data_IF_309898863642
#
_entry.id   IF_309898863642
#
_cell.length_a   1.000
_cell.length_b   1.000
_cell.length_c   1.000
_cell.angle_alpha   90.00
_cell.angle_beta   90.00
_cell.angle_gamma   90.00
#
_symmetry.space_group_name_H-M   'P 1'
#
loop_
_entity.id
_entity.type
_entity.pdbx_description
1 polymer ?
#
# COMPACT_ATOMS: atom_id res chain seq x y z
N UNK A 1 -3.02 -2.81 29.49
CA UNK A 1 -2.79 -2.45 28.00
C UNK A 1 -2.67 -0.87 27.99
N UNK A 2 -1.90 -0.66 27.10
CA UNK A 2 -2.46 0.81 27.24
C UNK A 2 -3.54 1.13 25.96
N UNK A 3 -3.58 2.53 25.92
CA UNK A 3 -5.14 2.72 24.94
C UNK A 3 -4.51 2.76 24.02
N UNK A 4 -3.09 3.01 23.41
CA UNK A 4 -2.75 3.20 22.24
C UNK A 4 -3.00 1.43 21.23
N UNK A 5 -2.37 0.75 22.59
CA UNK A 5 -2.58 -0.51 22.24
C UNK A 5 -3.79 -1.06 21.67
N UNK A 6 -4.68 -0.76 22.25
CA UNK A 6 -6.59 -1.34 21.67
C UNK A 6 -6.54 -0.84 20.55
N UNK A 7 -6.27 0.64 19.70
CA UNK A 7 -6.53 0.99 18.46
C UNK A 7 -5.71 0.61 17.75
N UNK A 8 -4.18 -0.46 18.17
CA UNK A 8 -3.32 -0.82 17.13
C UNK A 8 -3.88 -2.09 16.92
N UNK A 9 -4.55 -2.67 17.33
CA UNK A 9 -5.25 -4.00 17.63
C UNK A 9 -6.42 -4.06 16.91
N UNK A 10 -7.29 -3.05 16.87
CA UNK A 10 -8.16 -2.71 16.44
C UNK A 10 -8.29 -2.36 14.45
N UNK A 11 -7.20 -2.12 14.49
CA UNK A 11 -6.31 -1.48 12.91
C UNK A 11 -6.19 -2.72 12.46
N UNK A 12 -4.80 -3.63 13.18
CA UNK A 12 -4.64 -4.94 12.47
C UNK A 12 -5.79 -5.64 12.51
N UNK A 13 -7.01 -6.00 13.24
CA UNK A 13 -8.16 -6.51 13.09
C UNK A 13 -8.77 -6.56 11.82
N UNK A 14 -8.96 -4.91 11.39
CA UNK A 14 -9.80 -4.56 10.46
C UNK A 14 -8.80 -3.29 9.58
N UNK A 15 -7.71 -3.51 8.49
CA UNK A 15 -6.85 -2.80 8.25
C UNK A 15 -7.58 -1.51 7.21
N UNK A 16 -8.98 -1.72 6.80
CA UNK A 16 -9.23 -0.64 6.07
C UNK A 16 -10.66 0.07 7.03
N UNK A 17 -10.69 -0.39 8.19
CA UNK A 17 -11.42 0.76 9.08
C UNK A 17 -10.66 2.16 9.15
N UNK A 18 -11.62 3.04 8.40
CA UNK A 18 -11.08 4.48 8.88
C UNK A 18 -11.98 4.94 9.64
N UNK A 19 -12.86 4.18 10.12
CA UNK A 19 -13.67 4.74 11.57
C UNK A 19 -12.47 4.98 12.15
N UNK A 20 -11.97 3.86 12.62
CA UNK A 20 -11.30 3.71 13.53
C UNK A 20 -9.71 3.90 13.59
N UNK A 21 -9.36 4.60 12.36
CA UNK A 21 -8.81 5.25 11.96
C UNK A 21 -8.36 6.76 12.40
N UNK A 22 -9.44 7.24 12.19
CA UNK A 22 -9.78 8.37 12.59
C UNK A 22 -9.81 8.80 14.28
N UNK A 23 -10.80 8.07 14.50
CA UNK A 23 -10.61 7.85 16.63
C UNK A 23 -9.09 7.95 16.99
N UNK A 24 -8.35 6.58 16.61
CA UNK A 24 -7.07 7.04 16.87
C UNK A 24 -6.61 8.36 16.81
N UNK A 25 -6.72 9.27 15.50
CA UNK A 25 -6.31 10.62 15.26
C UNK A 25 -6.56 11.26 16.04
N UNK A 26 -7.66 11.52 16.55
CA UNK A 26 -8.62 12.03 16.79
C UNK A 26 -8.08 11.95 18.75
N UNK A 27 -7.59 11.07 19.20
CA UNK A 27 -6.67 10.03 20.40
C UNK A 27 -5.58 11.13 20.58
N UNK A 28 -4.60 11.03 19.23
CA UNK A 28 -3.05 11.30 19.33
C UNK A 28 -3.06 12.33 19.56
N UNK A 29 -4.34 13.64 18.55
CA UNK A 29 -4.16 14.93 18.84
C UNK A 29 -4.32 15.37 20.56
N UNK A 30 -5.26 14.62 20.94
CA UNK A 30 -5.55 14.98 22.54
C UNK A 30 -4.17 14.55 23.05
N UNK A 31 -3.24 13.43 22.98
CA UNK A 31 -2.14 12.95 23.77
C UNK A 31 -1.36 14.31 22.85
N UNK A 32 -1.19 15.09 22.31
CA UNK A 32 -0.01 15.24 21.84
C UNK A 32 0.82 15.22 20.85
N UNK A 33 0.32 13.94 20.49
CA UNK A 33 1.03 13.64 19.04
C UNK A 33 0.60 13.98 17.48
N UNK A 34 0.28 15.48 17.22
CA UNK A 34 -0.45 15.40 16.13
C UNK A 34 0.17 15.17 14.78
N UNK A 35 1.45 14.98 14.49
CA UNK A 35 2.40 14.70 12.95
C UNK A 35 1.49 13.56 13.10
N UNK A 36 1.65 12.28 14.32
CA UNK A 36 0.74 11.01 13.86
C UNK A 36 -0.35 11.03 13.71
N UNK A 37 -1.37 11.90 14.41
CA UNK A 37 -2.64 12.05 13.79
C UNK A 37 -3.12 12.61 12.61
N UNK A 38 -1.87 13.70 12.00
CA UNK A 38 -1.98 13.75 10.44
C UNK A 38 -1.82 12.65 9.99
N UNK A 39 -0.79 12.09 9.65
CA UNK A 39 -0.61 10.73 9.12
C UNK A 39 -1.35 9.96 8.92
N UNK A 40 -2.01 9.93 10.19
CA UNK A 40 -3.55 8.93 10.05
C UNK A 40 -4.64 9.15 9.21
N UNK A 41 -4.95 10.42 9.31
CA UNK A 41 -6.12 11.04 8.30
C UNK A 41 -5.31 11.61 7.19
N UNK A 42 -4.19 11.27 6.63
CA UNK A 42 -3.92 11.44 5.46
C UNK A 42 -3.81 10.15 4.56
N UNK A 43 -3.72 9.36 5.48
CA UNK A 43 -3.79 7.67 5.14
C UNK A 43 -5.21 7.45 4.48
N UNK A 44 -6.38 8.19 5.19
CA UNK A 44 -7.70 8.16 5.18
C UNK A 44 -8.55 8.65 3.57
N UNK A 45 -7.69 9.65 3.63
CA UNK A 45 -7.83 10.65 2.69
C UNK A 45 -7.56 10.17 1.43
N UNK A 46 -6.23 9.78 1.36
CA UNK A 46 -5.45 9.12 0.14
C UNK A 46 -6.38 7.94 -0.25
N UNK A 47 -7.06 6.82 0.90
CA UNK A 47 -8.03 6.19 0.28
C UNK A 47 -9.21 6.00 0.04
N UNK A 48 -9.45 7.37 0.02
CA UNK A 48 -11.01 8.26 -0.40
C UNK A 48 -10.65 8.28 -2.03
N UNK A 49 -9.44 8.56 -2.40
CA UNK A 49 -9.59 8.92 -3.34
C UNK A 49 -9.56 7.69 -4.83
N UNK A 50 -10.11 7.80 -5.76
CA UNK A 50 -10.24 6.96 -6.92
C UNK A 50 -8.74 7.06 -8.06
N UNK A 51 -8.51 6.15 -8.57
CA UNK A 51 -7.49 5.76 -9.76
C UNK A 51 -5.87 5.66 -9.19
N UNK A 52 -5.33 5.86 -10.10
CA UNK A 52 -3.81 4.78 -9.53
C UNK A 52 -3.32 6.26 -8.73
N UNK A 53 -2.95 5.94 -6.86
CA UNK A 53 -2.63 6.50 -6.15
C UNK A 53 -1.37 6.70 -6.13
N UNK A 54 -0.60 6.11 -6.97
CA UNK A 54 0.90 6.42 -7.28
C UNK A 54 1.28 7.49 -8.27
N UNK A 55 0.13 8.34 -8.99
CA UNK A 55 -0.21 9.06 -9.27
C UNK A 55 -0.59 10.51 -8.62
N UNK A 56 -1.04 10.55 -7.71
CA UNK A 56 -2.20 11.36 -6.83
C UNK A 56 -1.24 12.53 -6.54
N UNK A 57 -1.92 13.62 -6.59
CA UNK A 57 -1.68 14.62 -5.46
C UNK A 57 -0.91 14.51 -4.55
N UNK A 58 0.01 14.96 -3.59
CA UNK A 58 0.01 14.69 -2.04
C UNK A 58 1.00 13.57 -2.20
N UNK A 59 1.14 12.40 -2.76
CA UNK A 59 2.18 10.87 -2.56
C UNK A 59 3.18 11.72 -2.37
N UNK A 60 4.06 12.75 -2.12
CA UNK A 60 5.07 13.15 -1.56
C UNK A 60 5.03 13.61 0.11
N UNK A 61 3.71 13.81 0.43
CA UNK A 61 3.56 13.84 1.67
C UNK A 61 3.72 12.90 2.42
N UNK A 62 3.33 11.79 2.29
CA UNK A 62 4.10 10.22 2.62
C UNK A 62 5.62 10.62 3.19
N UNK A 63 6.05 10.59 1.75
CA UNK A 63 7.80 11.07 2.38
C UNK A 63 7.99 12.00 3.39
N UNK A 64 7.85 12.71 3.83
CA UNK A 64 7.21 13.77 4.52
C UNK A 64 7.32 13.72 5.97
N UNK A 65 6.47 12.37 6.16
CA UNK A 65 5.89 11.87 7.29
C UNK A 65 7.16 10.69 7.20
N UNK A 66 8.03 9.93 6.06
CA UNK A 66 8.65 9.16 6.62
C UNK A 66 9.70 9.21 7.35
N UNK A 67 10.20 10.28 7.13
CA UNK A 67 11.61 11.35 7.74
C UNK A 67 10.93 11.52 9.67
N UNK A 68 9.77 12.23 9.95
CA UNK A 68 9.38 12.34 10.96
C UNK A 68 8.47 11.01 12.07
N UNK A 69 8.32 9.73 11.14
CA UNK A 69 7.53 9.10 12.16
C UNK A 69 8.47 7.66 11.81
N UNK A 70 8.52 6.97 13.03
CA UNK A 70 9.14 5.30 12.73
C UNK A 70 8.06 4.67 12.56
N UNK A 71 8.91 4.03 11.34
CA UNK A 71 8.53 2.96 9.96
C UNK A 71 7.34 1.75 10.49
N UNK A 72 8.05 1.06 11.54
CA UNK A 72 7.53 0.35 12.24
C UNK A 72 6.02 0.89 12.90
N UNK A 73 6.03 1.69 13.37
CA UNK A 73 4.54 2.53 13.50
C UNK A 73 3.66 2.78 12.72
N UNK A 74 4.62 3.54 11.20
CA UNK A 74 3.39 3.35 10.40
C UNK A 74 3.26 2.83 9.03
N UNK A 75 3.80 1.14 9.32
CA UNK A 75 3.40 0.07 8.76
C UNK A 75 2.25 -0.56 9.77
N UNK A 76 2.15 -0.22 10.90
CA UNK A 76 0.74 -1.04 11.75
C UNK A 76 -0.21 -0.33 11.18
N UNK A 77 0.03 1.03 11.01
CA UNK A 77 -1.42 2.07 11.63
C UNK A 77 -1.36 2.40 9.19
N UNK A 78 -0.86 2.32 8.48
CA UNK A 78 -0.70 2.77 7.62
C UNK A 78 -0.92 1.21 6.64
N UNK A 79 -1.03 0.52 6.69
CA UNK A 79 -1.13 -1.08 5.86
C UNK A 79 -2.79 -0.86 5.60
N UNK A 80 -3.10 -0.58 4.30
CA UNK A 80 -4.32 -0.25 3.95
C UNK A 80 -4.44 -0.24 2.59
N UNK A 81 -3.60 -0.20 1.55
CA UNK A 81 -3.49 -0.24 0.42
C UNK A 81 -2.70 -1.70 -0.32
N UNK A 82 -3.25 -1.68 -2.03
CA UNK A 82 -2.92 -2.55 -2.17
C UNK A 82 -2.29 -2.30 -3.36
N UNK A 83 -1.26 -2.67 -4.03
CA UNK A 83 -0.10 -2.76 -5.55
C UNK A 83 -0.05 -3.54 -6.30
N UNK A 84 -0.73 -3.25 -7.28
CA UNK A 84 -1.41 -3.62 -8.57
C UNK A 84 -0.60 -4.24 -9.55
N UNK A 85 0.10 -5.15 -9.90
CA UNK A 85 0.18 -5.42 -11.58
C UNK A 85 -1.04 -5.13 -12.34
N UNK A 86 -0.61 -4.06 -13.20
CA UNK A 86 -2.00 -3.18 -14.02
C UNK A 86 -0.99 -3.51 -15.69
N UNK A 87 -0.08 -3.37 -16.02
CA UNK A 87 0.21 -3.86 -17.19
C UNK A 87 2.04 -4.73 -17.11
N UNK A 88 1.57 -5.56 -18.29
CA UNK A 88 2.95 -6.10 -18.58
C UNK A 88 3.37 -6.34 -20.12
N UNK A 89 4.45 -6.46 -20.52
CA UNK A 89 4.60 -7.37 -21.77
C UNK A 89 4.77 -8.54 -22.10
N UNK A 90 4.55 -9.45 -23.13
CA UNK A 90 4.87 -11.05 -23.14
C UNK A 90 6.13 -11.34 -23.26
N UNK A 91 6.57 -10.34 -23.96
CA UNK A 91 8.40 -10.70 -24.38
C UNK A 91 9.26 -10.33 -23.06
N UNK A 92 8.89 -10.37 -21.84
CA UNK A 92 9.71 -10.23 -20.98
C UNK A 92 8.81 -10.88 -19.52
N UNK A 93 8.39 -11.87 -20.14
CA UNK A 93 7.71 -12.90 -18.89
C UNK A 93 8.66 -13.60 -17.75
N UNK A 94 9.58 -13.80 -18.45
CA UNK A 94 10.68 -14.20 -17.33
C UNK A 94 10.97 -13.13 -16.38
N UNK A 95 11.62 -12.33 -16.74
CA UNK A 95 11.57 -10.96 -15.80
C UNK A 95 10.44 -10.81 -15.09
N UNK A 96 9.14 -10.67 -15.51
CA UNK A 96 8.16 -10.28 -14.66
C UNK A 96 7.80 -11.26 -13.83
N UNK A 97 8.01 -12.53 -13.91
CA UNK A 97 7.82 -13.61 -13.24
C UNK A 97 8.53 -13.95 -11.98
N UNK A 98 10.40 -13.23 -11.97
CA UNK A 98 11.17 -13.28 -11.34
C UNK A 98 10.93 -12.43 -10.40
N UNK A 99 10.63 -11.05 -11.02
CA UNK A 99 10.57 -9.93 -9.89
C UNK A 99 8.84 -9.86 -8.96
N UNK A 100 7.85 -10.79 -9.77
CA UNK A 100 7.10 -10.72 -8.99
C UNK A 100 7.16 -11.88 -7.61
N UNK A 101 8.23 -13.15 -8.07
CA UNK A 101 8.45 -13.73 -6.99
C UNK A 101 9.37 -12.98 -5.97
N UNK A 102 10.48 -12.28 -6.36
CA UNK A 102 10.84 -11.89 -5.34
C UNK A 102 10.26 -10.77 -4.47
N UNK A 103 9.38 -10.01 -4.70
CA UNK A 103 8.49 -8.92 -4.08
C UNK A 103 7.63 -10.33 -3.37
N UNK A 104 7.19 -10.88 -3.85
CA UNK A 104 5.96 -12.26 -2.55
C UNK A 104 6.14 -12.83 -2.14
N UNK A 105 7.61 -12.88 -2.80
CA UNK A 105 8.02 -14.59 -1.96
C UNK A 105 7.37 -15.99 -2.74
N UNK A 106 6.03 -15.73 -3.48
CA UNK A 106 5.58 -16.72 -4.02
C UNK A 106 6.27 -18.15 -5.04
N UNK A 107 5.61 -19.29 -5.34
CA UNK A 107 6.20 -20.33 -6.06
C UNK A 107 6.38 -19.98 -7.63
N UNK A 108 6.83 -20.01 -8.25
CA UNK A 108 7.00 -20.53 -10.36
C UNK A 108 5.64 -20.21 -10.57
N UNK A 109 4.58 -21.04 -10.16
CA UNK A 109 3.28 -21.58 -10.55
C UNK A 109 2.12 -20.56 -10.22
N UNK A 110 2.16 -19.51 -8.91
CA UNK A 110 1.40 -18.93 -8.70
C UNK A 110 1.80 -17.48 -9.27
N UNK A 111 3.41 -17.06 -9.39
CA UNK A 111 3.54 -15.94 -10.43
C UNK A 111 3.23 -15.87 -12.29
N UNK A 112 3.60 -17.18 -12.24
CA UNK A 112 2.19 -17.89 -13.29
C UNK A 112 1.37 -17.31 -13.66
N UNK A 113 0.37 -17.68 -12.78
CA UNK A 113 -0.85 -17.84 -12.81
C UNK A 113 -1.77 -15.91 -12.65
N UNK A 114 -0.34 -15.49 -11.87
CA UNK A 114 -0.80 -13.75 -11.46
C UNK A 114 -0.47 -13.39 -13.12
N UNK A 115 0.37 -13.57 -13.79
CA UNK A 115 0.44 -12.95 -15.05
C UNK A 115 -0.46 -13.71 -16.39
N UNK A 116 -0.42 -14.85 -16.12
CA UNK A 116 -2.19 -15.10 -17.33
C UNK A 116 -3.10 -14.90 -16.52
N UNK A 117 -3.58 -14.44 -15.56
CA UNK A 117 -4.91 -14.09 -15.20
C UNK A 117 -5.17 -12.62 -15.74
N UNK A 118 -3.55 -11.59 -15.47
CA UNK A 118 -3.89 -10.24 -16.23
C UNK A 118 -3.76 -10.29 -17.72
N UNK A 119 -3.03 -11.31 -18.16
CA UNK A 119 -2.64 -11.47 -19.88
C UNK A 119 -4.25 -11.77 -20.20
N UNK A 120 -4.75 -12.50 -19.69
CA UNK A 120 -6.21 -13.62 -20.58
C UNK A 120 -7.27 -12.74 -20.10
N UNK A 121 -7.65 -12.45 -18.90
CA UNK A 121 -8.44 -11.58 -18.33
C UNK A 121 -8.70 -10.39 -17.94
N UNK A 122 -7.20 -9.59 -18.79
CA UNK A 122 -7.55 -7.87 -18.36
C UNK A 122 -7.91 -7.83 -17.11
N UNK A 123 -7.64 -8.27 -16.36
CA UNK A 123 -7.80 -8.14 -14.93
C UNK A 123 -6.28 -7.80 -13.85
N UNK A 124 -6.68 -6.11 -13.58
CA UNK A 124 -5.79 -5.70 -12.66
C UNK A 124 -5.37 -6.76 -11.86
N UNK A 125 -4.05 -7.49 -11.27
CA UNK A 125 -3.62 -8.67 -9.96
C UNK A 125 -3.37 -8.27 -8.81
N UNK A 126 -3.68 -8.06 -7.55
CA UNK A 126 -3.11 -7.72 -6.34
C UNK A 126 -1.60 -8.90 -6.31
N UNK A 127 -0.60 -7.86 -6.21
CA UNK A 127 0.65 -8.38 -6.22
C UNK A 127 0.82 -8.47 -4.27
N UNK A 128 0.78 -7.05 -3.56
CA UNK A 128 0.54 -7.07 -2.14
C UNK A 128 -0.18 -6.44 -1.65
N UNK A 129 -0.87 -7.33 -0.90
CA UNK A 129 -2.12 -6.45 -0.16
C UNK A 129 -1.77 -6.09 1.10
N UNK A 130 -2.77 -5.14 2.00
CA UNK A 130 -2.46 -4.31 3.36
C UNK A 130 -1.05 -3.69 3.71
N UNK A 131 -0.47 -3.23 2.96
CA UNK A 131 0.85 -2.52 2.77
C UNK A 131 0.33 -1.13 3.12
N UNK A 132 1.68 -0.55 3.40
CA UNK A 132 1.75 1.18 3.74
C UNK A 132 1.72 1.47 2.64
N UNK A 133 1.23 2.40 2.21
CA UNK A 133 1.23 3.61 0.91
C UNK A 133 3.11 3.76 0.26
N UNK A 134 4.01 4.12 1.41
CA UNK A 134 5.35 4.07 1.10
C UNK A 134 5.95 2.99 0.82
N UNK A 135 5.50 1.72 1.57
CA UNK A 135 5.94 0.49 0.88
C UNK A 135 5.52 0.82 -0.67
N UNK A 136 4.61 0.47 -0.88
CA UNK A 136 3.53 0.38 -2.06
C UNK A 136 4.78 1.22 -3.24
N UNK A 137 4.86 2.49 -3.04
CA UNK A 137 5.14 3.68 -3.89
C UNK A 137 6.77 3.57 -3.97
N UNK A 138 7.40 2.62 -2.81
CA UNK A 138 9.23 2.12 -3.07
C UNK A 138 8.90 1.24 -4.22
N UNK A 139 8.04 0.67 -4.20
CA UNK A 139 8.07 -0.25 -5.38
C UNK A 139 8.15 -0.05 -6.48
N UNK A 140 6.66 0.90 -7.11
CA UNK A 140 6.48 1.66 -7.75
C UNK A 140 7.93 2.34 -8.59
N UNK A 141 8.87 2.91 -7.64
CA UNK A 141 9.77 3.81 -7.54
C UNK A 141 11.15 2.66 -8.81
N UNK A 142 11.20 1.63 -7.56
CA UNK A 142 11.78 0.56 -8.34
C UNK A 142 11.74 0.07 -9.72
N UNK A 143 10.46 0.03 -10.63
CA UNK A 143 10.16 -0.07 -11.37
C UNK A 143 9.63 0.52 -12.40
N UNK A 144 9.80 1.79 -12.10
CA UNK A 144 9.74 3.21 -12.85
C UNK A 144 10.28 3.46 -14.03
N UNK A 145 11.07 2.64 -14.54
CA UNK A 145 11.89 2.81 -15.72
C UNK A 145 11.74 1.76 -16.67
N UNK A 146 11.16 0.84 -16.16
CA UNK A 146 10.52 -0.48 -17.03
C UNK A 146 8.90 0.06 -17.87
N UNK A 147 9.21 0.06 -19.22
CA UNK A 147 8.50 0.33 -19.98
C UNK A 147 7.32 -0.33 -20.29
N UNK A 148 7.71 -1.67 -20.02
CA UNK A 148 6.99 -2.74 -20.46
C UNK A 148 6.52 -3.50 -18.90
N UNK A 149 6.66 -2.84 -18.06
CA UNK A 149 5.78 -3.25 -16.70
C UNK A 149 5.05 -1.88 -15.94
N UNK A 150 3.72 -2.30 -15.70
CA UNK A 150 3.07 -0.81 -14.61
C UNK A 150 2.40 -1.67 -13.56
N UNK A 151 2.92 -0.65 -12.05
CA UNK A 151 2.49 -0.86 -11.51
C UNK A 151 1.15 0.15 -10.87
N UNK A 152 -0.27 0.10 -10.52
CA UNK A 152 -0.88 1.10 -9.53
C UNK A 152 -1.02 0.49 -7.76
N UNK A 153 -1.41 2.00 -7.17
CA UNK A 153 -1.57 1.70 -5.73
C UNK A 153 -3.06 1.82 -5.71
N UNK A 154 -3.99 0.69 -4.83
CA UNK A 154 -5.08 1.36 -4.82
C UNK A 154 -5.67 1.19 -3.26
N UNK A 155 -6.34 1.83 -2.87
CA UNK A 155 -7.13 1.12 -1.29
C UNK A 155 -7.57 -0.32 -1.37
N UNK A 156 -7.21 -0.89 -0.04
CA UNK A 156 -7.55 -2.04 0.07
C UNK A 156 -9.31 -2.18 0.07
N UNK A 157 -9.93 -3.56 -0.56
CA UNK A 157 -11.37 -3.70 -0.23
C UNK A 157 -11.29 -4.07 0.82
N UNK A 158 -12.69 -3.78 1.55
CA UNK A 158 -13.36 -4.71 2.88
C UNK A 158 -13.25 -6.24 2.71
#
# INVERSE_FOLDING_TARGET
MSDEAAFLAALKANPVDDTARLVYADWLDENGEPVRAEYLRFVVTTARNEGNLAAATGAERFVGFGVALAEEWRTKVGSRFDLLLTRFWDGDAIQTTRFIRELTGCSFGEARAIIDNLAFRNISQPLLSRISFEAASQVCERVRRWDYFALSIAPSRP
#
